data_IF_399707139222
#
_entry.id   IF_399707139222
#
_cell.length_a   1.000
_cell.length_b   1.000
_cell.length_c   1.000
_cell.angle_alpha   90.00
_cell.angle_beta   90.00
_cell.angle_gamma   90.00
#
_symmetry.space_group_name_H-M   'P 1'
#
loop_
_entity.id
_entity.type
_entity.pdbx_description
1 polymer ?
#
# COMPACT_ATOMS: atom_id res chain seq x y z
N UNK A 1 -27.81 41.15 21.78
CA UNK A 1 -28.70 39.66 21.54
C UNK A 1 -28.04 39.43 20.16
N UNK A 2 -27.00 38.46 20.37
CA UNK A 2 -25.94 37.69 19.44
C UNK A 2 -26.33 36.18 18.93
N UNK A 3 -26.61 36.35 17.92
CA UNK A 3 -27.54 35.15 17.49
C UNK A 3 -27.07 34.08 17.22
N UNK A 4 -26.52 32.87 17.85
CA UNK A 4 -25.27 31.76 17.48
C UNK A 4 -26.11 30.86 16.30
N UNK A 5 -25.70 30.82 15.32
CA UNK A 5 -26.72 29.95 14.01
C UNK A 5 -25.36 28.67 14.45
N UNK A 6 -25.63 27.44 14.98
CA UNK A 6 -25.29 26.98 14.96
C UNK A 6 -24.75 25.97 13.80
N UNK A 7 -23.45 26.05 13.37
CA UNK A 7 -23.23 25.43 11.61
C UNK A 7 -23.07 23.71 12.00
N UNK A 8 -24.57 23.61 11.08
CA UNK A 8 -24.87 22.18 10.98
C UNK A 8 -23.67 20.95 10.04
N UNK A 9 -23.15 20.02 10.62
CA UNK A 9 -22.36 19.15 10.06
C UNK A 9 -22.94 18.72 8.48
N UNK A 10 -23.14 19.17 7.27
CA UNK A 10 -23.39 18.72 5.96
C UNK A 10 -22.40 17.91 5.70
N UNK A 11 -22.60 16.98 4.93
CA UNK A 11 -21.60 16.27 4.25
C UNK A 11 -21.49 17.03 2.84
N UNK A 12 -20.15 17.07 2.96
CA UNK A 12 -19.35 17.91 1.50
C UNK A 12 -19.23 16.74 0.41
N UNK A 13 -20.21 16.65 -0.18
CA UNK A 13 -20.44 16.03 -1.36
C UNK A 13 -19.56 16.95 -3.05
N UNK A 14 -20.37 18.17 -2.64
CA UNK A 14 -19.41 19.09 -3.93
C UNK A 14 -18.28 19.47 -3.73
N UNK A 15 -17.41 19.79 -5.43
CA UNK A 15 -16.28 20.82 -5.24
C UNK A 15 -16.95 22.51 -5.15
N UNK A 16 -17.73 22.62 -5.53
CA UNK A 16 -18.58 24.11 -4.91
C UNK A 16 -18.29 24.50 -3.81
N UNK A 17 -18.91 23.26 -3.03
CA UNK A 17 -18.98 23.53 -1.27
C UNK A 17 -17.30 23.51 -0.97
N UNK A 18 -16.25 22.77 -1.21
CA UNK A 18 -15.14 23.09 -0.96
C UNK A 18 -14.36 24.40 -1.52
N UNK A 19 -14.54 25.03 -2.44
CA UNK A 19 -14.04 26.11 -2.76
C UNK A 19 -14.88 27.21 -1.82
N UNK A 20 -16.05 27.53 -1.46
CA UNK A 20 -17.38 28.24 -0.78
C UNK A 20 -16.40 28.19 0.77
N UNK A 21 -15.60 27.22 1.10
CA UNK A 21 -15.34 26.72 2.43
C UNK A 21 -14.02 27.36 2.63
N UNK A 22 -12.95 27.38 1.20
CA UNK A 22 -12.02 27.73 1.36
C UNK A 22 -11.76 29.35 1.22
N UNK A 23 -12.91 29.66 0.65
CA UNK A 23 -12.98 31.30 0.51
C UNK A 23 -13.63 31.69 1.45
N UNK A 24 -14.48 31.15 2.33
CA UNK A 24 -15.09 31.56 4.07
C UNK A 24 -14.08 31.85 4.99
N UNK A 25 -12.88 31.13 4.79
CA UNK A 25 -11.54 31.19 5.53
C UNK A 25 -10.50 31.91 5.59
N UNK A 26 -10.48 32.44 4.11
CA UNK A 26 -9.86 33.59 3.18
C UNK A 26 -10.27 34.79 3.76
N UNK A 27 -12.07 35.02 3.37
CA UNK A 27 -12.01 36.46 4.27
C UNK A 27 -12.81 36.57 5.10
N UNK A 28 -12.87 36.06 6.33
CA UNK A 28 -12.94 36.14 7.62
C UNK A 28 -11.97 35.24 8.68
N UNK A 29 -10.96 35.47 8.76
CA UNK A 29 -9.80 34.88 9.72
C UNK A 29 -10.27 35.13 11.01
N UNK A 30 -11.48 34.50 11.92
CA UNK A 30 -11.09 34.20 13.21
C UNK A 30 -10.35 34.13 13.98
N UNK A 31 -9.69 33.89 15.22
CA UNK A 31 -8.94 34.23 15.78
C UNK A 31 -8.69 32.97 16.67
N UNK A 32 -9.78 31.85 16.17
CA UNK A 32 -10.30 30.62 17.22
C UNK A 32 -10.68 29.71 16.30
N UNK A 33 -10.09 28.84 15.59
CA UNK A 33 -10.42 27.63 14.60
C UNK A 33 -10.22 27.01 15.31
N UNK A 34 -11.00 26.12 15.72
CA UNK A 34 -11.55 24.81 16.34
C UNK A 34 -10.89 23.65 15.53
N UNK A 35 -10.62 22.72 16.08
CA UNK A 35 -9.71 21.35 15.78
C UNK A 35 -10.30 20.58 14.78
N UNK A 36 -11.85 20.44 14.45
CA UNK A 36 -12.76 19.92 13.64
C UNK A 36 -12.62 21.00 12.46
N UNK A 37 -12.48 21.88 12.12
CA UNK A 37 -12.74 23.00 11.26
C UNK A 37 -10.78 22.63 10.23
N UNK A 38 -9.99 22.68 11.29
CA UNK A 38 -8.95 22.44 10.92
C UNK A 38 -8.58 21.30 9.87
N UNK A 39 -9.40 20.08 10.59
CA UNK A 39 -9.70 18.45 9.98
C UNK A 39 -10.28 18.25 8.86
N UNK A 40 -11.25 19.40 8.50
CA UNK A 40 -12.24 19.31 7.22
C UNK A 40 -11.70 20.36 6.12
N UNK A 41 -10.94 21.08 6.59
CA UNK A 41 -9.93 21.69 5.48
C UNK A 41 -8.84 21.04 5.11
N UNK A 42 -8.10 19.94 5.63
CA UNK A 42 -7.11 18.93 5.64
C UNK A 42 -8.01 18.14 4.42
N UNK A 43 -9.52 17.83 5.34
CA UNK A 43 -9.61 16.84 4.05
C UNK A 43 -10.37 17.03 2.65
N UNK A 44 -10.47 18.19 2.65
CA UNK A 44 -10.58 19.13 1.64
C UNK A 44 -9.90 19.67 0.48
N UNK A 45 -8.35 19.69 1.31
CA UNK A 45 -7.11 20.22 0.48
C UNK A 45 -6.50 18.69 -0.10
N UNK A 46 -6.59 17.42 1.01
CA UNK A 46 -6.27 15.67 0.44
C UNK A 46 -7.22 15.51 -0.81
N UNK A 47 -8.26 16.13 -0.84
CA UNK A 47 -9.30 15.86 -1.91
C UNK A 47 -9.10 16.02 -2.86
N UNK A 48 -8.65 17.65 -3.28
CA UNK A 48 -8.92 18.68 -3.82
C UNK A 48 -6.82 18.76 -4.70
N UNK A 49 -5.94 17.55 -4.05
CA UNK A 49 -4.81 17.02 -4.35
C UNK A 49 -4.82 16.27 -5.48
N UNK A 50 -5.46 14.96 -4.54
CA UNK A 50 -5.60 13.74 -5.18
C UNK A 50 -6.32 13.44 -6.22
N UNK A 51 -7.26 14.48 -6.52
CA UNK A 51 -8.19 14.64 -8.17
C UNK A 51 -7.26 15.80 -8.91
N UNK A 52 -6.55 16.40 -8.58
CA UNK A 52 -5.58 17.45 -9.63
C UNK A 52 -4.25 16.63 -10.13
N UNK A 53 -4.03 16.10 -9.11
CA UNK A 53 -2.97 14.49 -9.60
C UNK A 53 -3.42 13.44 -10.12
N UNK A 54 -4.29 12.89 -10.56
CA UNK A 54 -5.45 12.25 -11.23
C UNK A 54 -5.38 12.72 -12.69
N UNK A 55 -5.92 14.64 -12.45
CA UNK A 55 -6.54 15.02 -13.94
C UNK A 55 -4.97 15.53 -14.50
N UNK A 56 -3.97 15.70 -13.73
CA UNK A 56 -2.88 15.80 -14.32
C UNK A 56 -1.74 14.65 -14.99
N UNK A 57 -2.04 13.73 -14.50
CA UNK A 57 -1.95 12.35 -14.95
C UNK A 57 -2.36 11.97 -15.93
N UNK A 58 -3.57 12.30 -16.68
CA UNK A 58 -4.88 12.17 -17.12
C UNK A 58 -4.43 13.22 -18.50
N UNK A 59 -4.18 14.58 -18.45
CA UNK A 59 -3.16 15.36 -19.15
C UNK A 59 -2.11 14.66 -19.91
N UNK A 60 -1.02 14.07 -18.88
CA UNK A 60 0.27 13.87 -19.21
C UNK A 60 -0.50 12.64 -20.70
N UNK A 61 -0.87 11.47 -20.26
CA UNK A 61 -1.43 10.93 -21.00
C UNK A 61 -2.18 11.16 -22.53
N UNK A 62 -2.55 12.47 -22.60
CA UNK A 62 -3.21 12.75 -23.91
C UNK A 62 -2.24 13.19 -24.47
N UNK A 63 -1.29 14.36 -23.84
CA UNK A 63 -0.36 15.11 -24.44
C UNK A 63 0.90 14.19 -25.33
N UNK A 64 1.01 13.17 -24.31
CA UNK A 64 2.36 12.13 -25.02
C UNK A 64 1.74 11.56 -26.52
N UNK A 65 0.14 11.16 -26.58
CA UNK A 65 -0.84 10.67 -27.88
C UNK A 65 -0.57 11.53 -28.88
N UNK A 66 -0.82 12.51 -28.52
CA UNK A 66 -1.00 13.92 -29.75
C UNK A 66 0.38 14.67 -30.06
N UNK A 67 1.67 14.31 -30.59
CA UNK A 67 2.75 15.02 -31.15
C UNK A 67 3.06 14.25 -31.97
N UNK A 68 2.65 14.16 -33.54
CA UNK A 68 3.08 14.10 -34.80
C UNK A 68 2.40 15.07 -35.43
N UNK A 69 2.62 16.18 -36.33
CA UNK A 69 2.37 16.47 -37.45
C UNK A 69 2.30 18.29 -37.03
N UNK A 70 3.12 18.89 -37.44
CA UNK A 70 2.34 20.42 -37.97
C UNK A 70 2.17 21.73 -37.86
N UNK A 71 3.18 22.37 -38.34
CA UNK A 71 3.03 24.11 -38.48
C UNK A 71 1.41 24.19 -38.47
N UNK A 72 1.38 25.70 -38.04
CA UNK A 72 0.55 26.58 -38.30
C UNK A 72 -0.42 27.99 -37.79
N UNK A 73 0.68 29.17 -38.05
CA UNK A 73 0.23 30.16 -37.12
C UNK A 73 -1.11 30.57 -37.17
N UNK A 74 -1.75 30.79 -36.13
CA UNK A 74 -3.13 31.83 -36.12
C UNK A 74 -3.63 32.25 -34.23
N UNK A 75 -3.10 33.76 -34.31
CA UNK A 75 -3.55 34.43 -33.70
C UNK A 75 -4.34 33.83 -32.29
N UNK A 76 -3.75 33.80 -31.07
CA UNK A 76 -5.15 33.68 -29.90
C UNK A 76 -5.04 34.80 -28.97
N UNK A 77 -6.14 35.44 -28.38
CA UNK A 77 -6.07 36.26 -27.61
C UNK A 77 -5.96 36.08 -26.01
N UNK A 78 -4.85 36.57 -25.56
CA UNK A 78 -5.02 36.78 -24.06
C UNK A 78 -5.60 36.91 -23.17
N UNK A 79 -5.72 35.20 -22.78
CA UNK A 79 -6.11 34.55 -21.57
C UNK A 79 -5.52 35.52 -20.20
N UNK A 80 -6.57 36.21 -19.81
CA UNK A 80 -5.48 36.40 -18.01
C UNK A 80 -5.50 35.50 -17.57
N UNK A 81 -4.34 35.17 -17.16
CA UNK A 81 -4.02 34.23 -15.96
C UNK A 81 -3.98 34.69 -15.08
N UNK A 82 -5.63 34.09 -13.99
CA UNK A 82 -5.50 34.71 -12.94
C UNK A 82 -4.14 33.99 -12.16
N UNK A 83 -3.28 35.17 -11.42
CA UNK A 83 -2.25 35.29 -9.84
C UNK A 83 -2.84 34.22 -9.10
N UNK A 84 -2.60 32.89 -9.37
CA UNK A 84 -2.68 32.01 -8.26
C UNK A 84 -1.66 32.41 -7.42
N UNK A 85 -1.95 32.95 -6.27
CA UNK A 85 -1.73 33.51 -5.13
C UNK A 85 -0.57 31.65 -4.38
N UNK A 86 0.85 31.36 -4.74
CA UNK A 86 1.72 31.15 -4.65
C UNK A 86 1.80 30.28 -3.25
N UNK A 87 0.71 29.17 -3.07
CA UNK A 87 0.78 28.76 -1.56
C UNK A 87 1.89 28.10 -1.56
N UNK A 88 2.59 29.11 -0.78
CA UNK A 88 3.84 28.34 -0.18
C UNK A 88 3.87 26.94 0.91
N UNK A 89 3.88 26.11 -0.14
CA UNK A 89 4.30 24.54 0.86
C UNK A 89 5.36 24.82 2.00
N UNK A 90 5.17 24.35 3.25
CA UNK A 90 5.62 24.39 4.17
C UNK A 90 7.38 23.62 3.75
N UNK A 91 8.27 24.64 3.47
CA UNK A 91 9.89 23.79 2.62
C UNK A 91 10.17 23.73 3.69
N UNK A 92 10.53 23.81 5.06
CA UNK A 92 10.53 23.19 6.47
C UNK A 92 10.48 21.41 6.43
N UNK A 93 11.74 20.91 6.11
CA UNK A 93 11.98 19.35 5.81
C UNK A 93 11.46 19.01 6.63
N UNK A 94 11.02 19.26 8.30
CA UNK A 94 10.32 18.64 9.22
C UNK A 94 9.17 18.50 8.89
N UNK A 95 8.41 19.56 8.59
CA UNK A 95 6.88 19.31 8.33
C UNK A 95 6.21 18.17 7.23
N UNK A 96 6.96 18.44 6.10
CA UNK A 96 7.23 17.03 4.59
C UNK A 96 7.53 15.90 5.44
N UNK A 97 8.43 15.58 6.60
CA UNK A 97 8.45 14.11 7.48
C UNK A 97 7.85 13.87 8.50
N UNK A 98 6.74 15.22 9.11
CA UNK A 98 5.89 14.90 9.59
C UNK A 98 4.74 14.26 8.86
N UNK A 99 3.93 15.08 8.03
CA UNK A 99 3.04 14.59 7.35
C UNK A 99 3.33 13.17 6.35
N UNK A 100 4.58 12.30 6.29
CA UNK A 100 4.93 11.33 5.65
C UNK A 100 4.71 10.09 6.53
N UNK A 101 4.53 10.85 7.90
CA UNK A 101 4.66 10.15 9.55
C UNK A 101 3.25 9.92 9.51
N UNK A 102 2.41 10.53 9.40
CA UNK A 102 0.75 10.67 9.28
C UNK A 102 0.17 9.90 8.21
N UNK A 103 0.72 9.76 7.07
CA UNK A 103 0.22 8.92 6.05
C UNK A 103 0.08 7.78 6.22
N UNK A 104 1.98 7.20 7.02
CA UNK A 104 2.25 5.85 7.45
C UNK A 104 1.58 5.65 8.42
N UNK A 105 0.89 6.27 9.52
CA UNK A 105 0.49 5.51 10.55
C UNK A 105 -0.90 5.65 10.06
N UNK A 106 -1.96 6.02 9.11
CA UNK A 106 -3.02 5.73 8.25
C UNK A 106 -2.97 4.79 7.85
N UNK A 107 -2.32 4.15 6.55
CA UNK A 107 -1.77 3.72 5.95
C UNK A 107 -2.00 2.15 6.81
N UNK A 108 -0.79 2.55 7.78
CA UNK A 108 -0.71 1.00 8.52
C UNK A 108 -2.19 0.71 9.46
N UNK A 109 -2.96 1.60 9.59
CA UNK A 109 -4.29 1.73 10.52
C UNK A 109 -5.78 0.70 9.55
N UNK A 110 -4.87 1.38 8.10
CA UNK A 110 -5.80 0.69 7.37
C UNK A 110 -5.54 -0.94 6.64
N UNK A 111 -4.33 -1.18 6.82
CA UNK A 111 -3.99 -2.55 6.52
C UNK A 111 -3.60 -3.51 7.91
N UNK A 112 -4.48 -2.68 8.90
CA UNK A 112 -4.57 -3.54 10.42
C UNK A 112 -5.80 -3.76 10.60
N UNK A 113 -6.84 -4.03 9.54
CA UNK A 113 -7.89 -5.00 9.73
C UNK A 113 -7.57 -6.30 9.30
N UNK A 114 -7.95 -6.63 10.42
CA UNK A 114 -7.52 -8.82 9.97
C UNK A 114 -8.16 -8.63 9.15
N UNK A 115 -9.10 -8.37 8.19
CA UNK A 115 -9.96 -9.10 7.31
C UNK A 115 -8.45 -8.79 6.30
N UNK A 116 -8.56 -7.45 6.02
CA UNK A 116 -7.05 -7.20 4.89
C UNK A 116 -6.22 -8.03 4.94
N UNK A 117 -5.10 -8.77 6.50
CA UNK A 117 -4.39 -9.17 6.71
C UNK A 117 -4.58 -10.39 6.21
N UNK A 118 -6.18 -11.09 6.73
CA UNK A 118 -6.48 -12.75 5.98
C UNK A 118 -6.35 -12.70 4.45
N UNK A 119 -7.13 -11.33 3.99
CA UNK A 119 -6.83 -11.49 2.61
C UNK A 119 -5.68 -11.33 1.83
N UNK A 120 -4.64 -10.52 2.25
CA UNK A 120 -3.57 -10.86 2.06
C UNK A 120 -2.44 -11.64 2.24
N UNK A 121 -3.01 -12.39 3.38
CA UNK A 121 -2.52 -13.87 3.04
C UNK A 121 -3.22 -15.00 2.41
N UNK A 122 -4.12 -15.16 1.89
CA UNK A 122 -4.90 -15.88 0.79
C UNK A 122 -4.23 -15.56 -0.21
N UNK A 123 -4.11 -14.05 -1.05
CA UNK A 123 -3.35 -13.57 -2.09
C UNK A 123 -2.10 -14.35 -1.88
N UNK A 124 -1.24 -13.99 -1.31
CA UNK A 124 0.21 -15.08 -1.34
C UNK A 124 0.01 -16.28 -1.80
N UNK A 125 -0.56 -17.08 -0.58
CA UNK A 125 -0.87 -18.43 -0.95
C UNK A 125 -1.55 -18.70 -2.09
N UNK A 126 -2.34 -17.76 -2.52
CA UNK A 126 -2.49 -18.13 -4.33
C UNK A 126 -1.43 -17.71 -5.13
N UNK A 127 -1.27 -16.95 -5.11
CA UNK A 127 0.28 -16.73 -6.06
C UNK A 127 1.57 -17.95 -5.74
N UNK A 128 1.87 -18.21 -4.67
CA UNK A 128 2.91 -19.68 -4.58
C UNK A 128 2.36 -20.44 -5.08
N UNK A 129 0.76 -20.69 -5.06
CA UNK A 129 0.09 -22.07 -5.38
C UNK A 129 0.42 -22.04 -7.03
N UNK A 130 -0.31 -20.98 -7.89
CA UNK A 130 -0.62 -20.74 -9.06
C UNK A 130 1.03 -21.19 -9.84
N UNK A 131 2.39 -20.08 -9.12
CA UNK A 131 3.69 -20.68 -9.75
C UNK A 131 4.06 -22.01 -9.35
N UNK A 132 3.44 -22.59 -8.72
CA UNK A 132 4.31 -23.91 -8.38
C UNK A 132 3.78 -25.09 -9.18
N UNK A 133 2.39 -24.76 -9.31
CA UNK A 133 1.74 -25.52 -10.30
C UNK A 133 1.98 -25.30 -11.89
N UNK A 134 2.08 -23.86 -11.93
CA UNK A 134 2.95 -23.65 -13.45
C UNK A 134 4.18 -24.53 -13.61
N UNK A 135 5.05 -24.45 -12.62
CA UNK A 135 6.19 -25.21 -12.43
C UNK A 135 6.12 -26.46 -12.77
N UNK A 136 5.48 -27.24 -12.32
CA UNK A 136 5.02 -28.96 -11.83
C UNK A 136 4.44 -29.16 -13.58
N UNK A 137 3.51 -28.71 -14.18
CA UNK A 137 2.80 -28.10 -15.33
C UNK A 137 4.07 -28.49 -16.19
N UNK A 138 4.93 -27.02 -16.38
CA UNK A 138 6.27 -27.49 -17.22
C UNK A 138 6.83 -28.43 -17.12
N UNK A 139 6.86 -29.00 -16.14
CA UNK A 139 8.24 -30.22 -16.49
C UNK A 139 7.25 -31.40 -16.71
N UNK A 140 6.12 -31.58 -16.38
CA UNK A 140 5.42 -32.36 -16.83
C UNK A 140 4.81 -32.76 -18.30
N UNK A 141 4.65 -30.95 -18.80
CA UNK A 141 5.31 -31.05 -20.39
C UNK A 141 6.81 -31.53 -21.11
N UNK A 142 7.66 -31.68 -20.52
CA UNK A 142 8.98 -31.51 -20.92
C UNK A 142 9.54 -32.77 -20.44
N UNK A 143 8.66 -33.46 -19.58
CA UNK A 143 8.56 -34.94 -19.34
C UNK A 143 7.89 -36.03 -20.71
N UNK A 144 7.17 -35.43 -20.69
CA UNK A 144 5.56 -35.77 -21.96
C UNK A 144 6.59 -35.73 -22.97
N UNK A 145 7.43 -35.12 -23.53
CA UNK A 145 8.18 -34.80 -24.92
C UNK A 145 9.76 -35.25 -24.78
N UNK A 146 10.24 -36.07 -23.54
CA UNK A 146 11.75 -36.41 -23.41
C UNK A 146 11.42 -37.50 -24.30
N UNK A 147 12.66 -38.17 -24.99
CA UNK A 147 13.13 -39.27 -25.99
C UNK A 147 13.90 -40.22 -25.03
N UNK A 148 14.06 -40.08 -23.64
CA UNK A 148 14.71 -40.53 -22.46
C UNK A 148 14.28 -41.34 -21.91
N UNK A 149 15.07 -42.83 -21.37
CA UNK A 149 14.08 -44.11 -21.22
C UNK A 149 13.24 -44.07 -20.54
N UNK A 150 11.61 -44.64 -21.01
CA UNK A 150 10.45 -44.63 -21.04
C UNK A 150 10.24 -45.24 -19.02
N UNK A 151 10.78 -45.93 -18.58
CA UNK A 151 10.41 -46.07 -17.34
C UNK A 151 10.79 -45.11 -16.70
N UNK A 152 12.09 -44.57 -16.70
CA UNK A 152 12.44 -43.11 -15.86
C UNK A 152 11.89 -41.97 -16.01
N UNK A 153 11.08 -41.87 -17.06
CA UNK A 153 10.48 -40.59 -17.62
C UNK A 153 8.96 -40.91 -16.65
N UNK A 154 8.55 -42.28 -16.76
CA UNK A 154 7.21 -42.58 -16.16
C UNK A 154 7.38 -42.48 -14.98
N UNK A 155 8.76 -42.84 -14.10
CA UNK A 155 8.83 -43.02 -12.76
C UNK A 155 8.33 -41.39 -12.38
N UNK A 156 9.06 -40.30 -12.97
CA UNK A 156 9.18 -39.09 -12.78
C UNK A 156 8.08 -38.34 -12.46
N UNK A 157 7.65 -38.90 -13.97
CA UNK A 157 5.81 -38.19 -14.11
C UNK A 157 5.05 -38.28 -12.84
N UNK A 158 5.10 -39.45 -12.99
CA UNK A 158 4.32 -39.77 -11.19
C UNK A 158 4.73 -39.53 -9.64
N UNK A 159 5.84 -38.71 -9.89
CA UNK A 159 6.22 -38.12 -8.77
C UNK A 159 6.17 -36.84 -8.86
N UNK A 160 5.67 -36.07 -10.21
CA UNK A 160 5.59 -35.10 -10.38
C UNK A 160 4.10 -34.69 -10.43
N UNK A 161 3.46 -35.73 -11.08
CA UNK A 161 2.14 -35.69 -10.44
C UNK A 161 1.43 -35.59 -9.31
N UNK A 162 2.03 -36.74 -8.29
CA UNK A 162 1.69 -36.63 -6.59
C UNK A 162 1.86 -35.33 -6.39
N UNK A 163 2.89 -34.70 -6.23
CA UNK A 163 3.82 -33.67 -6.30
C UNK A 163 2.20 -31.63 -6.14
N UNK A 164 2.05 -31.92 -7.51
CA UNK A 164 1.12 -31.22 -8.10
C UNK A 164 -0.48 -31.74 -7.20
N UNK A 165 -0.87 -32.72 -7.13
CA UNK A 165 -2.05 -33.26 -5.98
C UNK A 165 -1.89 -33.16 -4.67
N UNK A 166 -0.56 -33.11 -3.87
CA UNK A 166 -0.13 -32.70 -2.50
C UNK A 166 -0.62 -31.34 -2.64
N UNK A 167 -0.05 -30.38 -3.77
CA UNK A 167 -0.08 -28.94 -3.38
C UNK A 167 -1.95 -28.70 -3.62
N UNK A 168 -2.63 -29.47 -4.10
CA UNK A 168 -4.18 -28.99 -4.14
C UNK A 168 -4.66 -29.25 -2.52
N UNK A 169 -3.87 -29.84 -1.84
CA UNK A 169 -4.43 -30.61 -0.68
C UNK A 169 -3.71 -29.34 0.69
N UNK A 170 -2.77 -28.86 0.30
CA UNK A 170 -1.81 -28.18 0.97
C UNK A 170 -3.18 -26.60 1.52
N UNK A 171 -2.84 -26.55 2.78
CA UNK A 171 -3.70 -25.49 3.85
C UNK A 171 -2.79 -24.34 3.45
N UNK A 172 -3.16 -22.71 3.21
CA UNK A 172 -2.03 -21.55 3.00
C UNK A 172 -1.10 -21.33 3.69
N UNK A 173 -1.69 -21.81 5.20
CA UNK A 173 -0.34 -21.57 5.88
C UNK A 173 0.40 -22.62 5.81
N UNK A 174 0.88 -23.86 5.41
CA UNK A 174 1.18 -24.98 4.95
C UNK A 174 2.17 -24.42 3.86
N UNK A 175 1.57 -24.05 3.05
CA UNK A 175 2.10 -23.89 1.54
C UNK A 175 2.93 -22.81 1.92
N UNK A 176 2.49 -21.51 2.55
CA UNK A 176 3.26 -20.22 2.83
C UNK A 176 5.05 -20.50 3.65
N UNK A 177 4.26 -21.68 4.73
CA UNK A 177 5.84 -22.23 5.62
C UNK A 177 7.23 -23.19 4.43
N UNK A 178 6.16 -23.90 3.55
CA UNK A 178 7.00 -24.41 2.55
C UNK A 178 7.69 -23.44 1.80
N UNK A 179 7.35 -22.10 1.37
CA UNK A 179 8.00 -21.37 0.41
C UNK A 179 8.58 -20.09 0.96
N UNK A 180 8.35 -20.25 2.35
CA UNK A 180 9.41 -18.75 2.73
C UNK A 180 10.79 -19.04 2.59
N UNK A 181 12.02 -20.19 2.05
CA UNK A 181 13.15 -20.03 1.55
C UNK A 181 13.05 -20.07 -0.37
N UNK A 182 11.97 -19.91 -0.90
CA UNK A 182 12.19 -19.52 -2.25
C UNK A 182 11.17 -18.24 -2.25
N UNK A 183 12.37 -17.23 -2.75
CA UNK A 183 12.04 -15.63 -2.58
C UNK A 183 10.95 -15.46 -3.72
N UNK A 184 9.92 -16.15 -4.47
CA UNK A 184 9.26 -15.85 -5.68
C UNK A 184 8.34 -15.94 -5.81
N UNK A 185 7.91 -14.48 -4.59
CA UNK A 185 6.57 -13.70 -4.54
C UNK A 185 6.26 -12.94 -5.76
N UNK A 186 5.34 -12.81 -6.46
CA UNK A 186 5.44 -11.77 -7.83
C UNK A 186 4.31 -11.03 -6.94
N UNK A 187 5.13 -9.91 -6.44
CA UNK A 187 3.84 -8.71 -5.03
C UNK A 187 3.27 -7.55 -6.60
N UNK A 188 4.02 -7.54 -7.44
CA UNK A 188 2.55 -7.16 -8.62
C UNK A 188 1.60 -7.56 -8.86
N UNK A 189 1.40 -9.07 -9.21
CA UNK A 189 0.48 -9.82 -9.43
C UNK A 189 -0.71 -9.67 -8.16
N UNK A 190 0.18 -9.89 -6.77
CA UNK A 190 -0.67 -9.31 -6.02
C UNK A 190 -1.33 -8.25 -5.38
N UNK A 191 -0.60 -7.47 -5.59
CA UNK A 191 -1.25 -5.88 -5.79
C UNK A 191 -2.08 -5.64 -6.85
N UNK A 192 -1.72 -5.77 -8.10
CA UNK A 192 -2.63 -5.33 -9.07
C UNK A 192 -4.18 -6.34 -9.01
N UNK A 193 -3.72 -7.44 -9.49
CA UNK A 193 -4.89 -8.69 -9.51
C UNK A 193 -5.63 -9.24 -8.18
N UNK A 194 -4.96 -9.89 -7.15
CA UNK A 194 -5.23 -10.06 -6.17
C UNK A 194 -5.99 -8.97 -4.86
N UNK A 195 -5.24 -8.32 -4.88
CA UNK A 195 -6.14 -6.87 -3.94
C UNK A 195 -6.60 -5.73 -4.78
N UNK A 196 -6.84 -6.07 -5.96
CA UNK A 196 -7.69 -5.19 -6.90
C UNK A 196 -7.27 -3.73 -7.08
N UNK A 197 -5.99 -2.92 -6.97
CA UNK A 197 -5.02 -2.37 -6.66
C UNK A 197 -5.29 -1.23 -5.68
N UNK A 198 -5.72 -1.92 -4.34
CA UNK A 198 -6.51 -1.13 -3.34
C UNK A 198 -4.97 -0.73 -2.51
N UNK A 199 -4.25 -1.95 -2.52
CA UNK A 199 -2.86 -1.39 -1.94
C UNK A 199 -1.20 -1.54 -3.00
N UNK A 200 -0.50 -0.87 -2.94
CA UNK A 200 0.89 -0.88 -3.88
C UNK A 200 1.93 -2.04 -3.13
N UNK A 201 2.10 -2.75 -4.40
CA UNK A 201 3.41 -3.92 -4.35
C UNK A 201 4.17 -3.20 -2.66
N UNK A 202 4.88 -2.49 -2.80
CA UNK A 202 5.23 -1.96 -1.46
C UNK A 202 4.68 -2.18 -0.43
N UNK A 203 3.65 -1.87 -0.43
CA UNK A 203 2.54 -1.71 1.20
C UNK A 203 1.87 -3.47 1.20
N UNK A 204 1.81 -4.34 0.13
CA UNK A 204 1.87 -5.43 0.42
C UNK A 204 3.10 -6.10 1.11
N UNK A 205 4.03 -6.08 0.44
CA UNK A 205 5.26 -6.98 0.83
C UNK A 205 5.42 -6.52 2.48
N UNK A 206 5.63 -5.11 2.23
CA UNK A 206 5.80 -4.11 3.63
C UNK A 206 4.59 -5.19 4.90
N UNK A 207 3.74 -4.86 4.86
CA UNK A 207 2.74 -5.54 5.50
C UNK A 207 2.73 -6.76 5.94
N UNK A 208 2.81 -7.69 4.96
CA UNK A 208 3.80 -8.98 4.88
C UNK A 208 4.70 -9.09 5.70
N UNK A 209 5.89 -8.80 5.19
CA UNK A 209 7.28 -8.53 6.41
C UNK A 209 6.84 -8.28 8.31
N UNK A 210 5.91 -7.38 8.22
CA UNK A 210 5.59 -6.75 9.77
C UNK A 210 4.47 -7.68 10.30
N UNK A 211 3.41 -8.42 9.64
CA UNK A 211 2.12 -8.56 9.89
C UNK A 211 1.86 -10.33 9.56
N UNK A 212 2.55 -10.19 8.59
CA UNK A 212 1.70 -11.90 8.23
C UNK A 212 2.66 -13.03 8.00
N UNK A 213 3.95 -12.77 8.02
CA UNK A 213 5.10 -13.50 8.34
C UNK A 213 4.68 -14.74 9.90
N UNK A 214 4.76 -15.69 9.10
CA UNK A 214 4.44 -17.31 10.39
C UNK A 214 5.31 -17.22 11.21
N UNK A 215 6.79 -16.42 11.45
CA UNK A 215 7.27 -16.12 12.29
C UNK A 215 6.88 -15.68 13.55
N UNK A 216 6.52 -14.22 13.37
CA UNK A 216 6.08 -13.30 14.08
C UNK A 216 4.75 -14.13 15.16
N UNK A 217 4.92 -13.85 16.22
CA UNK A 217 4.45 -14.62 17.18
C UNK A 217 2.99 -13.81 17.59
N UNK A 218 2.34 -13.70 17.01
CA UNK A 218 1.44 -12.96 16.78
C UNK A 218 -0.01 -13.61 17.71
N UNK A 219 -0.05 -14.46 17.92
CA UNK A 219 -1.22 -15.28 19.24
C UNK A 219 -0.64 -15.92 20.51
N UNK A 220 0.50 -14.89 20.83
CA UNK A 220 1.28 -15.09 21.97
C UNK A 220 1.38 -14.04 22.97
N UNK A 221 0.81 -13.54 24.27
CA UNK A 221 1.02 -13.00 24.78
C UNK A 221 2.28 -12.67 25.29
N UNK A 222 3.20 -11.50 25.29
CA UNK A 222 4.55 -11.23 25.89
C UNK A 222 4.61 -11.94 27.27
N UNK A 223 5.75 -13.15 26.97
CA UNK A 223 5.57 -14.02 28.41
C UNK A 223 6.75 -13.33 29.14
N UNK A 224 6.68 -13.21 30.64
CA UNK A 224 7.41 -12.65 31.29
C UNK A 224 9.07 -12.68 31.19
N UNK A 225 8.77 -13.20 30.85
CA UNK A 225 10.67 -13.96 30.27
C UNK A 225 11.20 -13.33 29.28
N UNK A 226 10.15 -13.05 27.90
CA UNK A 226 10.33 -12.27 26.93
C UNK A 226 10.37 -10.47 27.25
N UNK A 227 9.29 -9.88 28.12
CA UNK A 227 9.67 -8.73 28.67
C UNK A 227 10.69 -7.97 29.81
N UNK A 228 10.95 -9.39 30.31
CA UNK A 228 12.28 -9.47 31.12
C UNK A 228 13.53 -9.33 30.24
N UNK A 229 13.65 -9.99 28.94
CA UNK A 229 14.73 -9.61 28.01
C UNK A 229 14.79 -8.65 27.33
N UNK A 230 13.55 -7.92 27.10
CA UNK A 230 13.16 -6.73 26.55
C UNK A 230 13.73 -5.82 27.24
N UNK A 231 13.04 -5.31 28.55
CA UNK A 231 13.90 -4.46 29.06
C UNK A 231 15.45 -4.68 29.14
N UNK A 232 15.67 -5.97 29.60
CA UNK A 232 17.83 -6.04 29.78
C UNK A 232 18.17 -5.18 28.69
N UNK A 233 17.96 -5.93 27.26
CA UNK A 233 18.13 -4.81 26.36
C UNK A 233 17.94 -3.72 25.86
N UNK A 234 16.73 -3.12 26.23
CA UNK A 234 16.69 -1.83 26.08
C UNK A 234 17.68 -0.55 26.86
N UNK A 235 17.86 -1.82 28.33
CA UNK A 235 18.68 -0.75 29.27
C UNK A 235 20.36 -0.75 28.56
N UNK A 236 20.61 -2.07 28.17
CA UNK A 236 22.28 -2.26 27.22
C UNK A 236 21.95 -1.43 25.95
N UNK A 237 21.12 -1.19 24.84
CA UNK A 237 21.56 -0.81 23.78
C UNK A 237 20.78 0.82 23.72
N UNK A 238 20.00 1.05 24.76
CA UNK A 238 19.13 2.22 24.32
C UNK A 238 17.83 1.70 23.61
N UNK A 239 16.93 2.97 23.63
CA UNK A 239 15.28 3.16 23.18
C UNK A 239 15.58 3.57 21.81
N UNK A 240 16.87 4.11 21.38
CA UNK A 240 17.18 4.67 19.71
C UNK A 240 16.27 4.21 18.71
N UNK A 241 16.07 4.69 17.59
CA UNK A 241 15.39 4.42 16.20
C UNK A 241 15.96 3.44 15.71
N UNK A 242 17.51 3.35 15.61
CA UNK A 242 18.18 2.49 15.14
C UNK A 242 19.03 0.82 15.64
N UNK A 243 18.65 0.68 16.89
CA UNK A 243 18.77 -0.42 17.92
C UNK A 243 17.81 -1.21 18.08
N UNK A 244 16.32 -0.80 17.37
CA UNK A 244 15.19 -1.69 17.51
C UNK A 244 15.45 -2.86 16.61
N UNK A 245 16.21 -2.87 15.42
CA UNK A 245 16.65 -4.20 14.91
C UNK A 245 17.47 -5.26 15.07
N UNK A 246 18.40 -4.15 15.98
CA UNK A 246 19.14 -5.29 16.72
C UNK A 246 18.45 -5.88 18.19
N UNK A 247 17.79 -5.15 18.54
CA UNK A 247 17.22 -6.27 19.96
C UNK A 247 16.00 -6.54 19.39
N UNK A 248 15.31 -6.52 18.09
CA UNK A 248 14.45 -7.91 17.29
C UNK A 248 15.30 -8.57 17.21
N UNK A 249 16.56 -8.81 16.97
CA UNK A 249 17.26 -9.98 16.65
C UNK A 249 17.18 -11.34 17.47
N UNK A 250 17.12 -10.79 18.71
CA UNK A 250 17.10 -11.46 19.96
C UNK A 250 15.52 -12.41 20.19
N UNK A 251 14.44 -12.21 19.44
CA UNK A 251 13.53 -12.63 20.00
C UNK A 251 13.37 -13.83 18.57
#
# INVERSE_FOLDING_TARGET
PFNNQKIKNEQIDDISDCYHLIESFHTNPSPRIDHSSLLTFGTALNLCYQRNLFQLSKHCQTVSTSHKSSQSTNEILPIQMFEFSTVHLPTNNESIQNIRRIMQREEKARLSSNETIEKLIQSVAQNIRQNQEHELTRRIEILQTSTRNADIVQQELEIVKKKLNDLQILSDRELIQQDTENNHIDWTTISEILMNNQYTEKCCRHAWQQLCLPVINDNQNWSVEEDELLNNLVQIHGAYADQWALIASHF
#
